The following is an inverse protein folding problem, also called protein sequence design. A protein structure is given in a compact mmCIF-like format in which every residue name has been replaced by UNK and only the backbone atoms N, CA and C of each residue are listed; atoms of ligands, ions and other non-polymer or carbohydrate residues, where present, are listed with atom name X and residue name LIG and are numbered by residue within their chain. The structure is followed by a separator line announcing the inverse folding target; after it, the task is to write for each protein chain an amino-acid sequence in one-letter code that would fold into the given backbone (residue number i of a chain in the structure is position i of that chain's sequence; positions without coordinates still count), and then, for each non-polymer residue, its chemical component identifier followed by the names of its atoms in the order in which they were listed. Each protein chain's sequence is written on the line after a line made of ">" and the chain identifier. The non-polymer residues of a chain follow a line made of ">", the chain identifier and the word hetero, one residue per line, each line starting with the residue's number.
data_IF_247321978975
#
_entry.id   IF_247321978975
#
_cell.length_a   1.000
_cell.length_b   1.000
_cell.length_c   1.000
_cell.angle_alpha   90.00
_cell.angle_beta   90.00
_cell.angle_gamma   90.00
#
_symmetry.space_group_name_H-M   'P 1'
#
loop_
_entity.id
_entity.type
_entity.pdbx_description
1 polymer ?
#
# COMPACT_ATOMS: atom_id res chain seq x y z
N UNK A 1 12.85 27.98 18.80
CA UNK A 1 11.97 27.37 18.23
C UNK A 1 11.78 26.16 17.19
N UNK A 2 12.10 25.40 17.81
CA UNK A 2 11.86 23.56 16.96
C UNK A 2 11.02 22.54 18.06
N UNK A 3 9.79 22.22 17.56
CA UNK A 3 9.42 21.24 18.58
C UNK A 3 7.95 21.18 18.12
N UNK A 4 7.17 21.74 16.73
CA UNK A 4 6.23 21.35 17.16
C UNK A 4 6.37 20.22 15.56
N UNK A 5 6.71 19.83 15.22
CA UNK A 5 7.10 18.99 13.57
C UNK A 5 7.06 17.57 14.32
N UNK A 6 7.25 17.22 15.36
CA UNK A 6 7.37 15.61 15.54
C UNK A 6 6.07 14.83 15.85
N UNK A 7 5.29 15.81 16.24
CA UNK A 7 3.85 15.52 16.54
C UNK A 7 2.68 14.87 15.69
N UNK A 8 3.13 14.67 14.35
CA UNK A 8 1.94 13.76 13.38
C UNK A 8 2.74 12.60 13.21
N UNK A 9 3.86 12.16 13.52
CA UNK A 9 4.67 10.79 12.96
C UNK A 9 4.68 9.99 13.95
N UNK A 10 4.34 10.40 15.01
CA UNK A 10 3.88 9.28 16.18
C UNK A 10 2.61 8.50 15.96
N UNK A 11 1.72 8.95 15.37
CA UNK A 11 0.39 8.43 15.68
C UNK A 11 0.26 7.38 14.67
N UNK A 12 1.26 6.12 14.52
CA UNK A 12 1.20 5.72 13.63
C UNK A 12 1.98 4.32 14.03
N UNK A 13 2.07 4.11 15.41
CA UNK A 13 2.67 2.58 15.81
C UNK A 13 2.64 2.66 17.92
N UNK A 14 1.60 2.43 18.05
CA UNK A 14 1.14 1.36 18.81
C UNK A 14 -0.67 0.97 18.88
N UNK A 15 -0.23 -0.31 17.94
CA UNK A 15 -1.04 -1.51 17.69
C UNK A 15 -0.41 -2.42 18.85
N UNK A 16 -0.41 -2.23 19.97
CA UNK A 16 -0.10 -3.69 20.54
C UNK A 16 0.01 -5.05 19.94
N UNK A 17 1.30 -5.79 19.55
CA UNK A 17 1.24 -7.20 19.40
C UNK A 17 0.81 -8.37 20.36
N UNK A 18 -0.50 -8.38 19.96
CA UNK A 18 -0.95 -9.54 20.43
C UNK A 18 -0.15 -10.46 20.20
N UNK A 19 0.54 -11.41 21.14
CA UNK A 19 1.34 -12.74 20.73
C UNK A 19 0.70 -14.15 20.53
N UNK A 20 -0.38 -13.90 20.07
CA UNK A 20 -1.31 -15.71 19.14
C UNK A 20 -1.77 -14.97 17.83
N UNK A 21 -0.97 -14.86 17.30
CA UNK A 21 -1.19 -14.74 15.51
C UNK A 21 -0.30 -16.00 14.55
N UNK A 22 -0.98 -17.15 14.69
CA UNK A 22 -0.44 -18.00 13.09
C UNK A 22 -0.77 -17.56 11.99
N UNK A 23 0.38 -17.75 10.76
CA UNK A 23 0.60 -16.92 9.96
C UNK A 23 -0.66 -15.87 9.55
N UNK A 24 0.00 -14.72 9.10
CA UNK A 24 -1.53 -13.06 8.77
C UNK A 24 -1.64 -13.37 7.60
N UNK A 25 -2.43 -14.55 6.42
CA UNK A 25 -2.18 -14.74 5.73
C UNK A 25 -3.52 -13.61 5.05
N UNK A 26 -3.99 -13.51 5.52
CA UNK A 26 -5.48 -12.22 5.64
C UNK A 26 -5.16 -10.78 5.10
N UNK A 27 -4.33 -10.34 5.91
CA UNK A 27 -3.52 -9.23 6.20
C UNK A 27 -2.61 -8.51 5.01
N UNK A 28 -2.08 -9.22 4.43
CA UNK A 28 -1.11 -9.08 2.93
C UNK A 28 -2.06 -8.54 1.56
N UNK A 29 -1.83 -7.20 1.10
CA UNK A 29 -2.76 -7.28 -0.43
C UNK A 29 -2.61 -8.18 -0.96
N UNK A 30 -3.56 -8.78 -1.64
CA UNK A 30 -4.05 -9.73 -2.46
C UNK A 30 -3.00 -9.14 -3.69
N UNK A 31 -2.29 -10.48 -4.13
CA UNK A 31 -1.63 -10.25 -5.92
C UNK A 31 -2.61 -10.67 -6.73
N UNK A 32 -2.20 -10.00 -8.10
CA UNK A 32 -3.20 -10.54 -9.17
C UNK A 32 -2.99 -11.77 -9.59
N UNK A 33 -1.98 -12.39 -9.14
CA UNK A 33 -2.27 -13.95 -9.52
C UNK A 33 -2.61 -14.79 -8.55
N UNK A 34 -2.50 -14.65 -7.37
CA UNK A 34 -3.71 -15.24 -6.30
C UNK A 34 -5.00 -15.25 -6.26
N UNK A 35 -5.47 -14.08 -7.72
CA UNK A 35 -6.48 -14.38 -7.82
C UNK A 35 -7.03 -14.84 -9.01
N UNK A 36 -6.10 -14.96 -10.09
CA UNK A 36 -6.15 -15.49 -11.25
C UNK A 36 -6.41 -17.15 -10.80
N UNK A 37 -5.74 -17.18 -9.62
CA UNK A 37 -4.90 -19.20 -9.63
C UNK A 37 -6.29 -19.63 -8.16
N UNK A 38 -6.93 -18.84 -7.97
CA UNK A 38 -7.72 -18.97 -7.15
C UNK A 38 -9.08 -20.03 -7.44
N UNK A 39 -9.07 -21.03 -6.88
CA UNK A 39 -9.59 -22.32 -6.97
C UNK A 39 -11.25 -22.11 -6.32
N UNK A 40 -13.03 -22.40 -6.20
CA UNK A 40 -13.78 -22.57 -5.58
C UNK A 40 -14.46 -23.87 -5.91
N UNK A 41 -14.87 -24.43 -4.74
CA UNK A 41 -15.19 -25.87 -4.39
C UNK A 41 -16.75 -25.17 -5.23
N UNK A 42 -17.24 -26.69 -6.60
CA UNK A 42 -18.19 -26.84 -7.16
C UNK A 42 -19.37 -27.08 -6.19
N UNK A 43 -20.50 -26.87 -5.94
CA UNK A 43 -21.94 -27.46 -5.42
C UNK A 43 -23.00 -27.27 -5.99
N UNK A 44 -23.70 -28.07 -5.69
CA UNK A 44 -24.85 -28.41 -6.42
C UNK A 44 -26.25 -27.42 -6.94
N UNK A 45 -26.04 -26.11 -6.22
CA UNK A 45 -26.30 -25.07 -6.67
C UNK A 45 -25.42 -23.73 -6.52
N UNK A 46 -24.18 -23.70 -6.99
CA UNK A 46 -23.21 -23.01 -7.44
C UNK A 46 -23.16 -22.07 -8.50
N UNK A 47 -22.83 -21.10 -8.61
CA UNK A 47 -22.50 -19.88 -9.56
C UNK A 47 -21.03 -20.96 -10.89
N UNK A 48 -21.49 -20.21 -12.08
CA UNK A 48 -20.70 -21.53 -13.20
C UNK A 48 -19.16 -21.06 -12.90
N UNK A 49 -18.47 -22.42 -12.46
CA UNK A 49 -17.14 -22.03 -12.38
C UNK A 49 -16.75 -21.11 -13.96
N UNK A 50 -16.77 -21.08 -14.69
CA UNK A 50 -16.44 -20.66 -16.15
C UNK A 50 -16.62 -18.89 -16.26
N UNK A 51 -17.97 -18.93 -15.27
CA UNK A 51 -18.30 -17.30 -15.48
C UNK A 51 -17.37 -16.55 -13.65
N UNK A 52 -17.24 -17.74 -13.39
CA UNK A 52 -16.12 -17.25 -11.74
C UNK A 52 -15.17 -16.49 -12.28
N UNK A 53 -14.09 -17.87 -13.05
CA UNK A 53 -12.89 -17.75 -13.78
C UNK A 53 -12.63 -15.94 -14.59
N UNK A 54 -13.74 -15.64 -15.72
CA UNK A 54 -13.50 -15.06 -16.38
C UNK A 54 -13.96 -13.37 -15.19
N UNK A 55 -14.49 -13.77 -14.48
CA UNK A 55 -14.78 -12.49 -13.32
C UNK A 55 -13.50 -12.20 -12.82
N UNK A 56 -12.85 -13.47 -12.33
CA UNK A 56 -11.81 -13.01 -11.38
C UNK A 56 -10.41 -12.64 -12.38
N UNK A 57 -10.44 -13.01 -13.63
CA UNK A 57 -9.58 -12.56 -14.74
C UNK A 57 -9.52 -10.85 -14.42
N UNK A 58 -10.90 -10.63 -15.10
CA UNK A 58 -11.13 -9.24 -15.62
C UNK A 58 -10.68 -8.39 -13.42
N UNK A 59 -11.11 -8.99 -12.37
CA UNK A 59 -10.40 -8.16 -11.15
C UNK A 59 -9.47 -8.28 -11.19
N UNK A 60 -8.52 -9.27 -11.82
CA UNK A 60 -6.79 -9.39 -11.41
C UNK A 60 -6.50 -8.33 -12.41
N UNK A 61 -6.75 -7.78 -13.18
CA UNK A 61 -6.77 -7.37 -14.19
C UNK A 61 -7.27 -5.67 -13.60
N UNK A 62 -7.84 -5.38 -12.96
CA UNK A 62 -8.12 -4.00 -12.55
C UNK A 62 -7.19 -3.78 -11.16
N UNK A 63 -6.80 -4.84 -10.24
CA UNK A 63 -6.24 -4.70 -9.43
C UNK A 63 -4.97 -4.34 -9.75
N UNK A 64 -4.34 -5.20 -11.15
CA UNK A 64 -2.95 -4.60 -11.29
C UNK A 64 -2.82 -3.26 -11.97
N UNK A 65 -3.89 -2.54 -12.47
CA UNK A 65 -4.07 -0.86 -12.89
C UNK A 65 -3.99 -0.36 -11.46
N UNK A 66 -4.41 -0.90 -10.53
CA UNK A 66 -4.31 0.12 -9.01
C UNK A 66 -3.61 -0.09 -8.53
N UNK A 67 -2.60 -0.94 -8.54
CA UNK A 67 -1.45 -1.42 -7.30
C UNK A 67 -0.82 -0.74 -8.28
N UNK A 68 -0.33 -0.03 -9.81
CA UNK A 68 0.33 0.20 -10.90
C UNK A 68 0.10 1.90 -10.66
N UNK A 69 -1.07 2.03 -10.40
CA UNK A 69 -1.25 3.72 -10.11
C UNK A 69 -0.83 3.96 -8.80
N UNK A 70 -1.03 3.14 -7.88
CA UNK A 70 -0.42 3.64 -6.87
C UNK A 70 0.77 3.24 -6.26
N UNK A 71 1.92 2.58 -7.27
CA UNK A 71 2.91 2.83 -6.88
C UNK A 71 3.67 4.04 -7.80
N UNK A 72 3.11 4.54 -8.84
CA UNK A 72 3.47 6.19 -9.60
C UNK A 72 2.55 7.21 -8.57
N UNK A 73 1.95 6.80 -8.00
CA UNK A 73 1.85 7.91 -6.70
C UNK A 73 3.15 7.98 -5.84
N UNK A 74 3.10 6.66 -5.21
CA UNK A 74 3.99 6.69 -4.25
C UNK A 74 4.96 6.81 -4.38
N UNK A 75 6.05 7.00 -5.53
CA UNK A 75 6.96 7.39 -6.30
C UNK A 75 7.24 9.15 -6.86
N UNK A 76 6.24 9.34 -6.73
CA UNK A 76 6.18 10.78 -7.32
C UNK A 76 5.61 11.55 -6.09
N UNK A 77 5.10 11.24 -4.90
CA UNK A 77 5.62 11.57 -3.39
C UNK A 77 7.10 11.55 -2.85
N UNK A 78 7.49 10.47 -3.52
CA UNK A 78 8.86 10.61 -2.74
C UNK A 78 9.92 10.97 -3.69
N UNK A 79 9.66 11.68 -4.58
CA UNK A 79 9.92 12.56 -5.24
C UNK A 79 10.04 14.22 -4.66
N UNK A 80 9.07 14.58 -4.27
CA UNK A 80 8.31 15.84 -3.99
C UNK A 80 8.63 15.77 -2.87
N UNK A 81 8.83 14.85 -1.57
CA UNK A 81 9.53 14.91 -0.40
C UNK A 81 11.35 15.23 -0.45
N UNK A 82 11.67 14.29 -1.63
CA UNK A 82 12.99 15.10 -1.75
C UNK A 82 13.88 16.15 -2.18
N UNK A 83 12.70 16.75 -2.87
CA UNK A 83 12.79 18.19 -3.56
C UNK A 83 12.69 18.82 -2.50
N UNK A 84 11.44 18.95 -1.59
CA UNK A 84 11.29 19.76 -0.22
C UNK A 84 12.44 19.86 0.83
N UNK A 85 12.68 18.41 0.81
CA UNK A 85 13.83 18.05 1.93
C UNK A 85 15.04 18.78 1.41
N UNK A 86 15.26 19.11 0.55
CA UNK A 86 16.64 19.25 -0.24
C UNK A 86 16.72 21.36 -0.01
N UNK A 87 15.53 21.60 -0.94
CA UNK A 87 15.54 23.06 -0.32
C UNK A 87 15.08 23.54 1.22
N UNK A 88 14.56 22.90 1.94
CA UNK A 88 14.93 23.03 3.42
C UNK A 88 16.39 23.39 3.74
N UNK A 89 17.10 22.15 3.46
CA UNK A 89 18.65 21.90 3.62
C UNK A 89 19.14 23.35 3.27
N UNK A 90 19.15 23.67 1.81
CA UNK A 90 19.21 24.68 1.24
C UNK A 90 19.15 26.19 1.96
N UNK A 91 17.90 26.26 2.59
CA UNK A 91 17.48 27.73 3.48
C UNK A 91 17.76 27.67 4.53
N UNK A 92 18.03 26.19 4.98
CA UNK A 92 18.90 26.21 6.56
C UNK A 92 20.17 26.44 6.42
N UNK A 93 20.97 25.94 5.66
CA UNK A 93 22.26 26.36 5.63
C UNK A 93 22.66 27.96 5.03
N UNK A 94 21.52 28.67 4.61
CA UNK A 94 21.88 29.75 3.87
C UNK A 94 21.22 31.09 5.19
N UNK A 95 20.57 30.34 6.29
CA UNK A 95 20.04 30.96 7.54
C UNK A 95 20.97 30.93 8.74
N UNK A 96 22.20 29.92 8.32
CA UNK A 96 23.15 29.97 9.39
C UNK A 96 24.55 30.05 8.96
N UNK A 97 24.72 30.94 8.01
CA UNK A 97 25.51 32.15 7.36
C UNK A 97 25.78 33.33 7.45
N UNK A 98 24.12 34.00 8.01
CA UNK A 98 23.64 35.16 8.17
C UNK A 98 23.46 35.59 9.85
#
# INVERSE_FOLDING_TARGET
>A
MRNLIRRLASRHDQRRPTENAGPLQGRLPLRPWQIRDRCFNVRRHGLDPVEIRAFLHRVADELTVAQTALVAVQEENVRIKNALRAWQSAQSANHRYR
#
